data_IF_868707314042
#
_entry.id   IF_868707314042
#
_cell.length_a   1.000
_cell.length_b   1.000
_cell.length_c   1.000
_cell.angle_alpha   90.00
_cell.angle_beta   90.00
_cell.angle_gamma   90.00
#
_symmetry.space_group_name_H-M   'P 1'
#
loop_
_entity.id
_entity.type
_entity.pdbx_description
1 polymer ?
#
# COMPACT_ATOMS: atom_id res chain seq x y z
N UNK A 1 -5.69 -7.14 14.19
CA UNK A 1 -5.25 -8.30 13.29
C UNK A 1 -4.41 -7.11 12.45
N UNK A 2 -3.66 -7.69 11.84
CA UNK A 2 -2.94 -6.84 10.43
C UNK A 2 -2.72 -6.69 9.31
N UNK A 3 -3.11 -5.59 8.76
CA UNK A 3 -2.98 -5.05 7.53
C UNK A 3 -2.41 -3.74 6.92
N UNK A 4 -1.86 -3.62 5.45
CA UNK A 4 -1.25 -2.87 4.81
C UNK A 4 -1.94 -1.70 4.30
N UNK A 5 -2.00 -0.76 4.88
CA UNK A 5 -2.39 0.29 4.10
C UNK A 5 -1.58 1.74 3.76
N UNK A 6 -1.61 2.30 2.86
CA UNK A 6 -0.48 3.61 2.64
C UNK A 6 -1.71 4.75 2.52
N UNK A 7 -1.35 5.77 3.07
CA UNK A 7 -2.40 6.80 3.16
C UNK A 7 -2.25 7.96 2.02
N UNK A 8 -3.14 8.82 1.86
CA UNK A 8 -3.19 9.74 0.61
C UNK A 8 -2.09 10.37 0.62
N UNK A 9 -1.33 11.00 -0.08
CA UNK A 9 0.11 11.44 0.23
C UNK A 9 -0.19 13.03 -1.13
N UNK A 10 0.61 14.25 -0.23
CA UNK A 10 0.06 15.14 -1.47
C UNK A 10 1.64 15.08 -2.05
N UNK A 11 1.05 15.19 -3.23
CA UNK A 11 2.31 14.98 -4.55
C UNK A 11 2.24 16.30 -5.42
N UNK A 12 3.53 16.85 -5.73
CA UNK A 12 3.51 17.81 -7.21
C UNK A 12 3.68 16.28 -8.40
N UNK A 13 2.66 16.82 -8.99
CA UNK A 13 2.60 16.13 -11.02
C UNK A 13 3.57 16.90 -11.74
N UNK A 14 4.69 16.41 -12.07
CA UNK A 14 6.09 17.28 -12.93
C UNK A 14 4.83 17.91 -14.70
N UNK A 15 5.39 18.89 -15.04
CA UNK A 15 5.07 18.98 -16.38
C UNK A 15 4.87 18.03 -17.02
N UNK A 16 4.00 17.67 -18.24
CA UNK A 16 3.79 16.96 -19.34
C UNK A 16 4.35 17.65 -20.43
N UNK A 17 4.79 17.62 -21.57
CA UNK A 17 5.15 18.16 -22.80
C UNK A 17 4.74 17.12 -23.99
N UNK A 18 3.37 17.55 -25.18
CA UNK A 18 2.95 16.62 -25.85
C UNK A 18 3.91 17.31 -27.05
N UNK A 19 3.72 16.10 -27.72
CA UNK A 19 4.48 16.22 -28.92
C UNK A 19 3.78 17.12 -30.03
N UNK A 20 2.59 17.37 -29.73
CA UNK A 20 1.54 18.67 -30.38
C UNK A 20 1.69 20.20 -29.99
N UNK A 21 3.12 20.14 -29.17
CA UNK A 21 3.19 21.55 -28.85
C UNK A 21 2.35 21.49 -27.19
N UNK A 22 1.57 20.64 -26.46
CA UNK A 22 0.59 21.32 -25.55
C UNK A 22 1.94 21.08 -24.31
N UNK A 23 1.62 22.09 -23.35
CA UNK A 23 2.40 21.93 -22.21
C UNK A 23 1.53 21.56 -20.97
N UNK A 24 1.01 20.52 -20.35
CA UNK A 24 0.30 20.75 -19.20
C UNK A 24 1.19 20.98 -18.09
N UNK A 25 0.75 21.98 -17.42
CA UNK A 25 1.92 22.34 -16.05
C UNK A 25 1.69 21.60 -15.30
N UNK A 26 2.90 22.10 -13.96
CA UNK A 26 3.25 21.43 -13.17
C UNK A 26 2.06 21.50 -12.12
N UNK A 27 1.26 20.79 -11.33
CA UNK A 27 0.11 20.32 -10.69
C UNK A 27 -0.09 19.73 -9.31
N UNK A 28 -0.89 20.27 -8.22
CA UNK A 28 -0.90 19.38 -6.88
C UNK A 28 -1.33 18.22 -7.36
N UNK A 29 -1.27 17.40 -6.56
CA UNK A 29 -2.16 16.22 -6.55
C UNK A 29 -1.92 15.21 -5.32
N UNK A 30 -3.48 14.52 -5.47
CA UNK A 30 -3.19 13.96 -4.13
C UNK A 30 -3.78 12.75 -4.38
N UNK A 31 -3.04 11.55 -3.77
CA UNK A 31 -2.56 9.81 -3.68
C UNK A 31 -4.05 9.70 -3.43
N UNK A 32 -4.11 8.46 -3.68
CA UNK A 32 -5.64 8.10 -3.34
C UNK A 32 -5.17 7.08 -1.97
N UNK A 33 -6.19 6.96 -1.41
CA UNK A 33 -5.98 6.19 0.10
C UNK A 33 -6.06 4.57 -0.29
N UNK A 34 -4.74 3.73 -0.14
CA UNK A 34 -4.46 2.52 -0.57
C UNK A 34 -4.65 1.69 0.18
N UNK A 35 -5.09 0.20 -0.04
CA UNK A 35 -4.98 -1.29 0.63
C UNK A 35 -4.21 -2.33 0.00
N UNK A 36 -4.09 -3.03 0.31
CA UNK A 36 -3.74 -4.57 0.15
C UNK A 36 -4.52 -5.64 0.16
N UNK A 37 -5.39 -5.89 -0.62
CA UNK A 37 -6.51 -7.03 -0.83
C UNK A 37 -6.11 -8.30 -1.68
N UNK A 38 -6.98 -9.25 -0.85
CA UNK A 38 -6.89 -10.42 -1.43
C UNK A 38 -7.70 -11.15 -2.34
N UNK A 39 -7.38 -11.35 -3.85
CA UNK A 39 -8.24 -12.75 -3.93
C UNK A 39 -8.55 -13.94 -3.37
N UNK A 40 -9.84 -14.14 -3.20
CA UNK A 40 -10.55 -15.57 -2.70
C UNK A 40 -9.57 -16.97 -3.04
N UNK A 41 -9.62 -16.98 -4.51
CA UNK A 41 -9.23 -17.83 -5.07
C UNK A 41 -8.16 -17.79 -5.81
N UNK A 42 -7.03 -17.32 -5.33
CA UNK A 42 -5.87 -16.84 -5.94
C UNK A 42 -4.98 -16.33 -5.09
N UNK A 43 -4.16 -16.76 -4.52
CA UNK A 43 -2.83 -16.56 -3.62
C UNK A 43 -2.33 -15.05 -4.53
N UNK A 44 -3.20 -14.11 -4.77
CA UNK A 44 -2.35 -13.10 -5.55
C UNK A 44 -3.15 -11.63 -4.63
N UNK A 45 -2.22 -11.08 -4.38
CA UNK A 45 -2.30 -9.63 -4.02
C UNK A 45 -2.52 -8.31 -4.96
N UNK A 46 -3.98 -7.60 -4.41
CA UNK A 46 -4.03 -6.69 -5.50
C UNK A 46 -3.82 -5.03 -4.86
N UNK A 47 -3.41 -4.10 -5.23
CA UNK A 47 -3.75 -2.76 -4.50
C UNK A 47 -4.45 -1.85 -5.01
N UNK A 48 -5.54 -1.48 -4.08
CA UNK A 48 -6.99 -0.75 -4.50
C UNK A 48 -7.16 0.52 -3.50
N UNK A 49 -8.25 1.15 -3.80
CA UNK A 49 -8.74 2.08 -3.38
C UNK A 49 -9.36 1.53 -1.99
N UNK A 50 -8.69 2.20 -0.58
CA UNK A 50 -9.30 1.80 0.73
C UNK A 50 -10.61 2.35 0.97
N UNK A 51 -11.83 1.55 1.21
CA UNK A 51 -13.24 1.82 1.43
C UNK A 51 -13.67 1.31 2.87
N UNK A 52 -12.92 1.12 3.64
CA UNK A 52 -13.10 0.57 4.85
C UNK A 52 -12.38 -0.73 4.87
N UNK A 53 -12.28 -1.68 6.18
CA UNK A 53 -11.84 -3.27 6.62
C UNK A 53 -13.30 -3.92 6.04
N UNK A 54 -14.32 -3.51 6.19
CA UNK A 54 -15.82 -4.17 5.74
C UNK A 54 -16.00 -4.18 4.19
N UNK A 55 -15.63 -3.14 3.30
CA UNK A 55 -15.25 -2.57 2.24
C UNK A 55 -14.52 -3.64 1.46
N UNK A 56 -15.11 -3.73 0.55
CA UNK A 56 -14.86 -4.74 -0.52
C UNK A 56 -14.36 -4.15 -2.31
N UNK A 57 -13.28 -3.95 -2.40
CA UNK A 57 -12.80 -4.03 -3.89
C UNK A 57 -12.65 -4.94 -4.67
N UNK A 58 -13.47 -4.83 -5.85
CA UNK A 58 -14.38 -5.83 -7.18
C UNK A 58 -14.33 -7.34 -5.98
N UNK A 59 -15.16 -7.59 -5.38
CA UNK A 59 -15.46 -8.74 -4.74
C UNK A 59 -14.65 -9.18 -3.59
N UNK A 60 -13.22 -8.38 -3.95
CA UNK A 60 -12.07 -9.01 -2.82
C UNK A 60 -12.11 -8.30 -1.45
N UNK A 61 -11.58 -8.97 -0.52
CA UNK A 61 -11.59 -8.44 0.74
C UNK A 61 -10.42 -7.91 1.38
N UNK A 62 -10.40 -6.96 2.21
CA UNK A 62 -8.76 -6.61 2.75
C UNK A 62 -8.27 -7.95 3.44
N UNK A 63 -6.85 -8.14 2.81
CA UNK A 63 -5.86 -8.74 3.36
C UNK A 63 -5.78 -8.61 5.19
N UNK A 64 -5.71 -9.59 5.71
CA UNK A 64 -5.87 -9.00 7.04
C UNK A 64 -4.99 -10.77 7.36
N UNK A 65 -4.07 -10.28 8.38
CA UNK A 65 -3.51 -12.11 9.26
C UNK A 65 -3.08 -11.73 10.41
N UNK A 66 -2.78 -12.69 11.39
CA UNK A 66 -2.29 -12.09 12.86
C UNK A 66 -1.44 -12.18 13.37
N UNK A 67 -0.41 -12.05 12.62
CA UNK A 67 0.85 -12.18 13.12
C UNK A 67 1.96 -11.23 12.46
N UNK A 68 2.99 -10.02 13.00
CA UNK A 68 3.42 -8.95 12.82
C UNK A 68 4.65 -9.35 11.51
N UNK A 69 5.25 -10.58 12.24
CA UNK A 69 5.98 -11.04 11.50
C UNK A 69 5.66 -11.83 9.62
N UNK A 70 4.17 -11.89 9.32
CA UNK A 70 3.83 -12.13 8.18
C UNK A 70 3.21 -11.21 7.57
N UNK A 71 2.84 -10.24 8.49
CA UNK A 71 2.31 -9.04 7.26
C UNK A 71 3.81 -8.32 6.83
N UNK A 72 4.90 -8.00 7.64
CA UNK A 72 5.98 -7.89 7.35
C UNK A 72 6.20 -7.93 5.74
N UNK A 73 6.41 -9.39 5.86
CA UNK A 73 6.78 -10.09 4.42
C UNK A 73 5.73 -9.84 3.72
N UNK A 74 4.58 -10.01 3.37
CA UNK A 74 4.01 -9.28 2.89
C UNK A 74 4.27 -7.83 2.06
N UNK A 75 4.92 -7.00 3.06
CA UNK A 75 5.29 -6.07 3.15
C UNK A 75 6.13 -5.45 2.53
N UNK A 76 7.47 -6.40 2.32
CA UNK A 76 8.49 -6.27 1.67
C UNK A 76 8.39 -7.04 0.27
N UNK A 77 7.17 -7.64 0.10
CA UNK A 77 7.13 -9.15 -1.40
C UNK A 77 6.11 -7.33 -2.16
N UNK A 78 5.48 -6.78 -1.53
CA UNK A 78 4.68 -5.78 -2.27
C UNK A 78 5.67 -4.56 -2.34
N UNK A 79 6.73 -4.27 -1.45
CA UNK A 79 7.79 -3.16 -2.09
C UNK A 79 8.77 -3.84 -3.12
N UNK A 80 9.02 -4.67 -3.39
CA UNK A 80 9.82 -5.19 -4.33
C UNK A 80 8.89 -5.22 -5.67
N UNK A 81 7.83 -5.86 -5.78
CA UNK A 81 6.95 -6.26 -6.78
C UNK A 81 6.44 -4.37 -7.26
N UNK A 82 6.36 -3.52 -6.35
CA UNK A 82 5.77 -2.23 -6.98
C UNK A 82 6.19 -1.00 -6.78
N UNK A 83 7.73 -1.09 -6.09
CA UNK A 83 8.33 0.25 -5.50
C UNK A 83 7.92 0.91 -4.28
N UNK A 84 6.78 0.57 -4.18
CA UNK A 84 5.71 1.08 -2.68
C UNK A 84 5.89 0.67 -1.76
N UNK A 85 6.10 1.28 -0.90
CA UNK A 85 6.17 1.39 0.99
C UNK A 85 5.32 1.36 1.41
N UNK A 86 4.29 0.34 1.57
CA UNK A 86 2.72 0.54 2.53
C UNK A 86 3.01 0.64 4.21
N UNK A 87 2.42 0.79 4.93
CA UNK A 87 2.19 1.09 6.44
C UNK A 87 1.42 -0.19 7.16
N UNK A 88 2.09 -0.54 8.24
CA UNK A 88 1.37 -1.67 8.94
C UNK A 88 0.47 -0.64 10.12
N UNK A 89 -0.69 -1.80 9.84
CA UNK A 89 -1.75 -1.21 10.81
C UNK A 89 -2.59 -2.35 11.22
N UNK A 90 -3.52 -1.95 12.59
CA UNK A 90 -3.93 -3.03 13.52
C UNK A 90 -5.57 -2.29 13.84
N UNK A 91 -6.33 -2.51 15.34
CA UNK A 91 -7.10 -1.77 15.32
C UNK A 91 -7.15 -0.92 15.91
N UNK A 92 -6.13 -0.76 16.78
CA UNK A 92 -5.51 0.72 17.59
C UNK A 92 -4.99 1.39 16.20
N UNK A 93 -5.03 1.39 15.02
CA UNK A 93 -4.56 2.60 14.49
C UNK A 93 -2.67 1.77 13.03
N UNK A 94 -2.07 3.28 12.92
CA UNK A 94 -0.43 2.69 12.37
C UNK A 94 0.06 2.21 13.56
N UNK A 95 0.65 0.82 13.03
CA UNK A 95 1.88 -0.04 14.25
C UNK A 95 3.31 1.11 13.89
N UNK A 96 3.62 1.12 14.92
CA UNK A 96 5.33 1.62 15.08
C UNK A 96 6.59 0.63 15.14
N UNK A 97 7.08 0.45 14.41
CA UNK A 97 8.23 -0.28 13.98
C UNK A 97 9.29 -0.66 14.40
N UNK A 98 9.75 0.69 15.45
CA UNK A 98 11.16 1.35 15.49
C UNK A 98 11.49 0.05 16.83
N UNK A 99 10.98 -0.99 17.13
CA UNK A 99 11.36 -2.04 18.52
C UNK A 99 10.89 -3.05 17.73
N UNK A 100 10.79 -3.10 16.20
CA UNK A 100 10.83 -4.55 15.70
C UNK A 100 11.92 -5.59 15.09
N UNK A 101 12.43 -6.05 16.03
CA UNK A 101 13.89 -6.68 15.80
C UNK A 101 13.72 -8.01 14.96
N UNK A 102 12.66 -8.17 14.10
CA UNK A 102 12.20 -9.21 13.14
C UNK A 102 13.21 -9.79 12.41
N UNK A 103 14.57 -9.42 11.75
CA UNK A 103 14.83 -10.34 10.80
C UNK A 103 15.93 -9.42 9.84
N UNK A 104 16.75 -8.71 9.67
CA UNK A 104 17.93 -8.41 9.66
C UNK A 104 19.11 -9.16 10.25
N UNK A 105 19.95 -10.30 10.21
CA UNK A 105 21.16 -10.84 10.05
C UNK A 105 21.29 -10.69 8.66
N UNK A 106 22.08 -10.03 8.05
CA UNK A 106 22.88 -10.09 7.00
C UNK A 106 24.31 -10.45 7.75
N UNK A 107 24.48 -11.95 7.23
CA UNK A 107 26.07 -11.93 7.95
C UNK A 107 26.65 -11.99 6.12
#
# INVERSE_FOLDING_TARGET
>A
MFYLRKEPEAKTLPAIHKTDGTVIPERPFMSDDRIVYKAREFSRFYRGSFTGLDGRYQGMKVYTCKTLKRILELRETTLQSTGELFDVYDENGKVDLTDYEGGAKDE
#
